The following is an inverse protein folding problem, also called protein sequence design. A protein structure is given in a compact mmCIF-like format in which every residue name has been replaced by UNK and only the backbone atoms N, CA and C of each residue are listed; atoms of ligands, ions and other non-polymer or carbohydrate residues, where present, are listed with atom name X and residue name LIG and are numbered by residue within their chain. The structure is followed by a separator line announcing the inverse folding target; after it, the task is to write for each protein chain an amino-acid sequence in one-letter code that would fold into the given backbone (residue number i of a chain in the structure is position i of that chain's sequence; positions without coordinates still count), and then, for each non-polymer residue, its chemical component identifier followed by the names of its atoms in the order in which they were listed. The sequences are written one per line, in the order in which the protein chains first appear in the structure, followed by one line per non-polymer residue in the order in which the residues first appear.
data_IF_565337134202
#
_entry.id   IF_565337134202
#
_cell.length_a   1.000
_cell.length_b   1.000
_cell.length_c   1.000
_cell.angle_alpha   90.00
_cell.angle_beta   90.00
_cell.angle_gamma   90.00
#
_symmetry.space_group_name_H-M   'P 1'
#
loop_
_entity.id
_entity.type
_entity.pdbx_description
1 polymer ?
#
# COMPACT_ATOMS: atom_id res chain seq x y z
N UNK A 1 16.91 -30.25 9.93
CA UNK A 1 15.99 -30.62 8.48
C UNK A 1 15.91 -30.16 7.88
N UNK A 2 17.13 -30.14 6.64
CA UNK A 2 16.62 -29.55 5.24
C UNK A 2 15.95 -30.75 4.22
N UNK A 3 14.63 -30.62 3.73
CA UNK A 3 14.35 -31.48 2.79
C UNK A 3 14.91 -31.80 1.84
N UNK A 4 14.85 -32.53 0.96
CA UNK A 4 15.74 -33.42 -0.02
C UNK A 4 15.02 -31.95 -1.39
N UNK A 5 15.91 -31.74 -2.06
CA UNK A 5 15.60 -30.77 -2.87
C UNK A 5 14.61 -31.68 -4.47
N UNK A 6 14.63 -32.77 -4.38
CA UNK A 6 13.61 -33.25 -5.35
C UNK A 6 11.86 -33.73 -4.55
N UNK A 7 11.86 -33.50 -3.31
CA UNK A 7 10.81 -33.53 -2.30
C UNK A 7 10.50 -32.31 -2.12
N UNK A 8 10.99 -31.04 -2.66
CA UNK A 8 10.57 -29.62 -2.71
C UNK A 8 9.98 -29.37 -4.13
N UNK A 9 10.59 -30.07 -5.17
CA UNK A 9 10.60 -30.09 -6.63
C UNK A 9 8.66 -30.98 -6.98
N UNK A 10 9.22 -31.92 -6.28
CA UNK A 10 7.52 -33.10 -6.27
C UNK A 10 6.18 -32.08 -5.21
N UNK A 11 6.82 -31.53 -4.61
CA UNK A 11 5.80 -30.90 -3.62
C UNK A 11 4.80 -29.94 -4.35
N UNK A 12 6.17 -29.02 -5.10
CA UNK A 12 5.66 -27.83 -5.71
C UNK A 12 4.88 -27.98 -7.60
N UNK A 13 4.91 -29.02 -7.68
CA UNK A 13 4.37 -30.00 -9.08
C UNK A 13 2.87 -29.76 -8.35
N UNK A 14 3.10 -30.69 -7.22
CA UNK A 14 2.09 -31.43 -6.79
C UNK A 14 0.95 -29.86 -6.45
N UNK A 15 1.42 -28.81 -5.63
CA UNK A 15 0.83 -27.61 -5.68
C UNK A 15 0.52 -26.79 -6.82
N UNK A 16 1.31 -27.02 -7.34
CA UNK A 16 0.83 -26.52 -9.18
C UNK A 16 -0.47 -27.19 -9.72
N UNK A 17 -0.52 -28.17 -9.84
CA UNK A 17 -1.77 -29.16 -10.47
C UNK A 17 -2.99 -28.82 -9.42
N UNK A 18 -2.43 -29.17 -8.00
CA UNK A 18 -3.77 -28.94 -7.03
C UNK A 18 -4.00 -27.24 -6.36
N UNK A 19 -3.46 -26.82 -6.61
CA UNK A 19 -3.68 -25.18 -6.05
C UNK A 19 -2.91 -24.20 -6.23
N UNK A 20 -3.20 -23.46 -7.41
CA UNK A 20 -2.38 -22.71 -7.85
C UNK A 20 -1.85 -21.77 -7.28
N UNK A 21 -3.10 -21.01 -6.61
CA UNK A 21 -2.46 -19.82 -5.44
C UNK A 21 -1.36 -19.96 -4.26
N UNK A 22 -2.24 -21.45 -3.92
CA UNK A 22 -1.07 -21.98 -2.89
C UNK A 22 0.48 -22.22 -3.41
N UNK A 23 0.37 -22.54 -4.65
CA UNK A 23 2.00 -22.42 -5.21
C UNK A 23 2.44 -21.39 -5.76
N UNK A 24 1.63 -20.27 -5.65
CA UNK A 24 2.04 -18.61 -5.95
C UNK A 24 2.16 -18.20 -4.65
N UNK A 25 1.94 -18.29 -3.67
CA UNK A 25 2.36 -17.99 -2.34
C UNK A 25 3.54 -18.55 -1.98
N UNK A 26 3.79 -19.98 -1.86
CA UNK A 26 5.00 -20.71 -1.48
C UNK A 26 6.11 -20.49 -2.27
N UNK A 27 5.96 -19.78 -3.96
CA UNK A 27 7.02 -19.48 -4.80
C UNK A 27 7.51 -17.95 -4.19
N UNK A 28 6.60 -17.34 -3.78
CA UNK A 28 6.76 -15.45 -2.95
C UNK A 28 7.62 -16.20 -1.64
N UNK A 29 7.34 -17.08 -0.92
CA UNK A 29 7.73 -17.19 0.18
C UNK A 29 9.06 -17.69 0.10
N UNK A 30 9.66 -18.49 -0.71
CA UNK A 30 11.13 -19.02 -0.92
C UNK A 30 11.26 -18.26 -1.53
N UNK A 31 10.79 -16.88 -2.58
CA UNK A 31 11.47 -15.96 -2.78
C UNK A 31 12.50 -15.08 -1.61
N UNK A 32 11.31 -15.13 -0.48
CA UNK A 32 11.45 -14.00 0.30
C UNK A 32 12.49 -14.71 1.31
N UNK A 33 12.66 -16.09 1.15
CA UNK A 33 13.48 -16.69 2.48
C UNK A 33 14.55 -16.99 1.81
N UNK A 34 14.84 -17.06 0.80
CA UNK A 34 16.38 -16.98 -0.36
C UNK A 34 17.20 -15.68 -0.37
N UNK A 35 16.28 -14.48 -0.57
CA UNK A 35 16.52 -13.41 -0.53
C UNK A 35 17.01 -12.43 0.32
N UNK A 36 16.73 -12.92 1.58
CA UNK A 36 16.91 -12.23 3.29
C UNK A 36 17.70 -13.40 3.83
N UNK A 37 18.60 -12.65 4.73
CA UNK A 37 19.81 -13.52 5.51
C UNK A 37 19.19 -14.49 6.57
N UNK A 38 17.41 -14.85 6.22
CA UNK A 38 16.91 -15.70 7.35
C UNK A 38 17.17 -17.25 6.82
N UNK A 39 18.06 -17.93 6.20
CA UNK A 39 18.28 -19.37 6.11
C UNK A 39 19.84 -19.44 7.17
N UNK A 40 20.82 -18.09 7.30
CA UNK A 40 22.12 -18.63 7.88
C UNK A 40 21.87 -17.89 9.37
N UNK A 41 20.50 -17.12 10.30
CA UNK A 41 19.97 -16.33 10.93
C UNK A 41 19.39 -17.23 12.15
N UNK A 42 19.74 -17.22 13.41
CA UNK A 42 18.93 -17.93 14.49
C UNK A 42 17.82 -17.84 14.55
N UNK A 43 16.97 -18.76 15.49
CA UNK A 43 15.42 -17.86 15.43
C UNK A 43 14.88 -16.69 16.09
N UNK A 44 16.03 -16.17 16.73
CA UNK A 44 15.62 -15.06 17.59
C UNK A 44 15.94 -13.81 17.02
N UNK A 45 17.17 -13.77 16.15
CA UNK A 45 17.14 -12.62 14.87
C UNK A 45 16.24 -12.97 13.85
N UNK A 46 16.19 -14.25 13.53
CA UNK A 46 14.73 -14.00 12.15
C UNK A 46 13.39 -13.91 12.69
N UNK A 47 12.98 -14.05 14.18
CA UNK A 47 12.02 -13.62 14.51
C UNK A 47 11.95 -11.54 14.96
N UNK A 48 13.39 -11.20 15.48
CA UNK A 48 13.21 -9.12 15.28
C UNK A 48 13.66 -8.66 13.65
N UNK A 49 14.20 -9.68 13.29
CA UNK A 49 14.32 -9.35 11.67
C UNK A 49 12.59 -9.37 11.12
N UNK A 50 12.12 -10.54 11.02
CA UNK A 50 10.59 -10.28 10.27
C UNK A 50 9.80 -9.59 10.88
N UNK A 51 9.99 -9.03 12.34
CA UNK A 51 9.11 -8.12 13.13
C UNK A 51 9.48 -6.46 12.34
N UNK A 52 10.52 -6.08 12.13
CA UNK A 52 10.94 -4.93 11.09
C UNK A 52 10.36 -5.22 10.27
N UNK A 53 10.79 -6.24 8.87
CA UNK A 53 10.05 -5.90 7.59
C UNK A 53 8.47 -5.97 7.98
N UNK A 54 7.62 -6.65 8.93
CA UNK A 54 6.63 -6.00 9.20
C UNK A 54 6.06 -5.24 9.52
N UNK A 55 6.90 -4.53 10.41
CA UNK A 55 6.77 -2.46 10.50
C UNK A 55 7.12 -1.65 9.53
N UNK A 56 7.78 -2.16 8.71
CA UNK A 56 7.94 -1.31 7.31
C UNK A 56 6.86 -1.77 6.34
N UNK A 57 6.10 -3.06 6.09
CA UNK A 57 5.50 -3.16 5.24
C UNK A 57 3.94 -2.47 5.76
N UNK A 58 3.96 -2.68 6.78
CA UNK A 58 2.62 -1.50 7.40
C UNK A 58 2.74 0.21 7.14
N UNK A 59 4.16 0.64 7.29
CA UNK A 59 4.52 1.66 6.74
C UNK A 59 4.10 1.83 5.87
N UNK A 60 4.85 1.25 4.85
CA UNK A 60 4.54 1.13 2.92
C UNK A 60 3.12 0.99 2.49
N UNK A 61 2.39 0.58 3.23
CA UNK A 61 0.87 0.46 2.73
C UNK A 61 0.01 1.53 3.58
N UNK A 62 0.32 2.11 4.87
CA UNK A 62 0.12 3.52 4.84
C UNK A 62 0.49 4.32 4.48
N UNK A 63 1.65 4.26 3.48
CA UNK A 63 2.44 5.45 2.75
C UNK A 63 1.66 5.70 1.24
N UNK A 64 1.23 4.32 1.03
CA UNK A 64 0.85 3.84 -0.48
C UNK A 64 -1.06 3.89 -0.66
N UNK A 65 -1.41 3.81 0.37
CA UNK A 65 -2.85 3.65 0.26
C UNK A 65 -3.59 5.26 0.54
N UNK A 66 -2.77 5.83 1.90
CA UNK A 66 -2.87 7.46 2.26
C UNK A 66 -2.74 8.40 1.33
N UNK A 67 -0.70 8.41 1.48
CA UNK A 67 0.29 9.61 1.59
C UNK A 67 0.15 9.76 -0.22
N UNK A 68 0.34 8.60 -0.67
CA UNK A 68 0.92 8.66 -2.46
C UNK A 68 -0.26 9.01 -3.31
N UNK A 69 -1.59 8.80 -2.89
CA UNK A 69 -2.83 9.62 -3.74
C UNK A 69 -2.51 11.25 -4.13
N UNK A 70 -2.52 11.50 -2.33
CA UNK A 70 -2.66 13.32 -2.44
C UNK A 70 -1.20 13.61 -2.98
N UNK A 71 -0.68 12.86 -3.03
CA UNK A 71 0.63 13.34 -3.77
C UNK A 71 0.61 13.44 -5.36
N UNK A 72 0.43 12.04 -5.60
CA UNK A 72 0.01 12.38 -7.35
C UNK A 72 -0.91 13.16 -7.61
N UNK A 73 -2.17 13.73 -6.70
CA UNK A 73 -3.12 14.65 -6.79
C UNK A 73 -2.87 16.08 -7.01
N UNK A 74 -2.07 16.52 -6.17
CA UNK A 74 -1.65 17.64 -6.17
C UNK A 74 -0.14 17.79 -6.79
N UNK A 75 0.31 16.71 -7.61
CA UNK A 75 1.38 16.75 -8.72
C UNK A 75 0.99 17.13 -10.04
N UNK A 76 -0.51 16.43 -10.15
CA UNK A 76 -1.50 16.39 -11.50
C UNK A 76 -2.12 17.84 -11.41
N UNK A 77 -2.47 18.53 -9.98
CA UNK A 77 -3.08 20.07 -10.34
C UNK A 77 -2.24 21.12 -10.86
N UNK A 78 -0.96 20.61 -10.21
CA UNK A 78 0.53 21.72 -10.41
C UNK A 78 0.62 21.18 -12.02
N UNK A 79 0.75 20.51 -12.34
CA UNK A 79 0.53 20.23 -13.85
C UNK A 79 0.26 20.80 -14.91
N UNK A 80 -1.37 20.53 -14.36
CA UNK A 80 -2.24 21.17 -15.02
C UNK A 80 -1.97 22.98 -15.16
N UNK A 81 -1.65 23.17 -13.53
CA UNK A 81 -2.01 24.95 -13.42
C UNK A 81 -0.69 24.92 -14.45
N UNK A 82 0.49 24.88 -14.72
CA UNK A 82 1.60 24.78 -15.40
C UNK A 82 1.45 25.14 -17.18
N UNK A 83 0.82 23.94 -17.02
CA UNK A 83 -0.05 23.94 -18.78
C UNK A 83 -0.98 24.88 -19.59
N UNK A 84 -2.28 25.29 -18.78
CA UNK A 84 -3.19 26.15 -18.56
C UNK A 84 -2.98 27.35 -18.07
N UNK A 85 -2.28 27.59 -17.65
CA UNK A 85 -2.67 28.99 -16.31
C UNK A 85 -3.33 28.87 -14.99
N UNK A 86 -4.64 27.59 -15.17
CA UNK A 86 -5.74 27.91 -14.75
C UNK A 86 -5.85 27.44 -13.58
N UNK A 87 -6.08 27.26 -12.33
CA UNK A 87 -6.28 26.53 -11.04
C UNK A 87 -7.01 25.67 -10.75
N UNK A 88 -6.97 24.49 -10.72
CA UNK A 88 -7.88 23.34 -10.19
C UNK A 88 -7.59 22.57 -9.12
N UNK A 89 -8.52 22.33 -8.12
CA UNK A 89 -8.50 21.71 -6.43
C UNK A 89 -9.42 20.50 -6.56
N UNK A 90 -8.41 19.64 -6.34
CA UNK A 90 -9.32 17.99 -6.01
C UNK A 90 -8.94 17.75 -4.65
N UNK A 91 -9.92 17.88 -4.02
CA UNK A 91 -10.10 17.46 -2.60
C UNK A 91 -10.60 16.16 -2.63
N UNK A 92 -9.68 15.16 -2.47
CA UNK A 92 -9.67 13.75 -2.15
C UNK A 92 -10.40 13.14 -0.82
N UNK A 93 -10.25 13.97 0.21
CA UNK A 93 -11.31 13.30 1.20
C UNK A 93 -12.71 13.96 0.78
N UNK A 94 -12.99 15.00 0.15
CA UNK A 94 -14.71 14.97 0.14
C UNK A 94 -14.84 13.77 -1.29
N UNK A 95 -13.72 13.30 -1.80
CA UNK A 95 -14.59 12.48 -2.87
C UNK A 95 -14.40 11.05 -2.48
N UNK A 96 -13.65 10.57 -1.00
CA UNK A 96 -13.66 9.48 -0.41
C UNK A 96 -15.04 9.43 0.44
N UNK A 97 -14.77 10.73 1.01
CA UNK A 97 -16.53 10.95 2.05
C UNK A 97 -17.77 10.59 1.38
N UNK A 98 -17.46 11.08 -0.34
CA UNK A 98 -18.82 11.04 -0.91
C UNK A 98 -18.81 9.57 -1.35
N UNK A 99 -17.43 9.09 -1.48
CA UNK A 99 -18.03 7.40 -2.20
C UNK A 99 -18.38 6.32 -0.85
N UNK A 100 -17.86 6.65 0.46
CA UNK A 100 -18.03 5.95 1.43
C UNK A 100 -19.84 6.69 2.12
N UNK A 101 -19.62 7.55 2.06
CA UNK A 101 -21.73 8.60 2.28
C UNK A 101 -22.56 7.82 1.62
N UNK A 102 -22.05 7.34 -0.04
CA UNK A 102 -23.24 6.49 -1.04
C UNK A 102 -23.36 5.50 -0.45
N UNK A 103 -23.16 4.46 0.36
CA UNK A 103 -23.34 3.23 1.11
C UNK A 103 -24.28 3.70 2.55
N UNK A 104 -24.64 4.55 3.11
CA UNK A 104 -24.70 5.17 4.20
C UNK A 104 -25.95 6.31 4.30
N UNK A 105 -27.10 6.21 4.09
CA UNK A 105 -28.34 7.18 3.99
C UNK A 105 -28.23 7.91 5.06
N UNK A 106 -28.30 9.40 5.17
CA UNK A 106 -28.59 10.16 5.60
C UNK A 106 -27.21 10.40 6.78
N UNK A 107 -26.27 11.40 6.83
CA UNK A 107 -25.69 12.51 7.37
C UNK A 107 -25.15 13.34 6.61
N UNK A 108 -25.83 14.80 6.48
CA UNK A 108 -25.03 15.76 6.56
C UNK A 108 -23.92 16.21 7.18
N UNK A 109 -22.81 15.99 7.33
CA UNK A 109 -21.44 16.64 7.82
C UNK A 109 -21.38 17.48 6.96
N UNK A 110 -21.42 18.77 7.51
CA UNK A 110 -21.43 19.72 6.47
C UNK A 110 -19.73 20.31 6.84
N UNK A 111 -18.68 19.15 5.96
CA UNK A 111 -17.07 20.00 5.89
C UNK A 111 -17.09 21.77 5.04
N UNK A 112 -17.70 22.23 5.71
CA UNK A 112 -18.16 23.63 5.18
C UNK A 112 -17.33 24.49 6.17
N UNK A 113 -16.32 24.86 7.04
CA UNK A 113 -15.50 25.34 8.25
C UNK A 113 -14.30 26.46 7.61
N UNK A 114 -13.75 25.34 7.41
CA UNK A 114 -12.02 25.43 6.78
C UNK A 114 -11.70 25.83 5.37
N UNK A 115 -12.34 26.58 4.48
CA UNK A 115 -12.36 27.27 3.25
C UNK A 115 -12.58 29.12 3.46
N UNK A 116 -13.52 29.23 4.47
CA UNK A 116 -13.16 30.57 4.67
C UNK A 116 -11.98 31.52 5.22
N UNK A 117 -10.99 31.07 5.67
CA UNK A 117 -10.33 31.60 5.91
C UNK A 117 -9.51 32.42 4.48
N UNK A 118 -9.77 33.89 4.36
CA UNK A 118 -9.00 34.57 3.30
C UNK A 118 -8.02 34.83 3.40
N UNK A 119 -7.50 33.96 2.09
CA UNK A 119 -5.82 33.55 1.87
C UNK A 119 -5.93 35.19 1.33
N UNK A 120 -5.70 36.13 2.29
CA UNK A 120 -4.93 37.25 2.06
C UNK A 120 -3.45 37.18 2.33
N UNK A 121 -2.54 36.48 1.43
CA UNK A 121 -1.50 37.35 1.60
C UNK A 121 -0.92 37.99 0.07
N UNK A 122 -1.11 39.22 0.16
CA UNK A 122 -0.18 39.79 -0.88
C UNK A 122 1.02 39.77 -0.98
N UNK A 123 1.61 39.87 -1.61
CA UNK A 123 3.08 40.24 -2.20
C UNK A 123 4.14 38.98 -2.46
#
# INVERSE_FOLDING_TARGET
MALSSKELLEKQEYLKSSNYILYKLNCWYYLYYYSTPLPYSTLGESIIFNGVIMSLTLLFMYYTVWILPLKLIQSGENLYYYLTGHTISFDVLQAINTVLHLNGENSTFVINQWSDLPKIIRI
#
